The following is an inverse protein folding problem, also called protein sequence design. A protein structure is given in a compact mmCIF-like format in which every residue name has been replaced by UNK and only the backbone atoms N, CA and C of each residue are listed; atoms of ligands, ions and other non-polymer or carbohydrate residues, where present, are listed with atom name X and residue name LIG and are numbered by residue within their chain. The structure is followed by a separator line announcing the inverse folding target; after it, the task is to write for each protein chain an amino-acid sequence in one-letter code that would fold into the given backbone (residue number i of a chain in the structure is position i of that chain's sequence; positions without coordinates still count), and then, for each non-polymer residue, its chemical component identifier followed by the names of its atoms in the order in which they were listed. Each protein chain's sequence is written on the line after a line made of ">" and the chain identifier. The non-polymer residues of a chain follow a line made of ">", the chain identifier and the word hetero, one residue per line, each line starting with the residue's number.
data_IF_008441346986
#
_entry.id   IF_008441346986
#
_cell.length_a   1.000
_cell.length_b   1.000
_cell.length_c   1.000
_cell.angle_alpha   90.00
_cell.angle_beta   90.00
_cell.angle_gamma   90.00
#
_symmetry.space_group_name_H-M   'P 1'
#
loop_
_entity.id
_entity.type
_entity.pdbx_description
1 polymer ?
#
# COMPACT_ATOMS: atom_id res chain seq x y z
N UNK A 1 -12.56 18.44 44.20
CA UNK A 1 -11.08 17.80 44.45
C UNK A 1 -10.75 15.92 43.66
N UNK A 2 -10.83 16.13 42.93
CA UNK A 2 -10.81 14.57 42.60
C UNK A 2 -9.60 14.32 41.67
N UNK A 3 -8.18 13.71 41.66
CA UNK A 3 -7.60 14.17 40.62
C UNK A 3 -7.60 12.71 39.86
N UNK A 4 -7.49 13.00 38.67
CA UNK A 4 -7.59 12.33 37.44
C UNK A 4 -6.33 12.20 36.96
N UNK A 5 -5.19 11.43 37.68
CA UNK A 5 -3.60 11.13 36.94
C UNK A 5 -4.40 9.91 35.98
N UNK A 6 -4.54 9.99 34.40
CA UNK A 6 -4.72 9.28 33.64
C UNK A 6 -3.06 8.54 33.65
N UNK A 7 -2.66 7.49 33.46
CA UNK A 7 -1.31 7.10 33.32
C UNK A 7 -1.05 7.09 31.98
N UNK A 8 -0.44 7.90 31.74
CA UNK A 8 0.14 7.68 30.02
C UNK A 8 1.13 6.28 29.86
N UNK A 9 -0.03 5.24 29.10
CA UNK A 9 0.74 3.95 28.55
C UNK A 9 1.74 4.40 28.24
N UNK A 10 2.86 3.57 28.77
CA UNK A 10 4.14 3.80 27.76
C UNK A 10 4.56 2.87 26.59
N UNK A 11 4.32 3.88 25.77
CA UNK A 11 4.82 3.50 24.01
C UNK A 11 5.70 2.06 23.93
N UNK A 12 6.54 2.16 24.91
CA UNK A 12 7.84 1.38 25.06
C UNK A 12 7.36 -0.20 24.91
N UNK A 13 6.77 -0.01 25.97
CA UNK A 13 6.10 -1.25 25.72
C UNK A 13 5.33 -2.48 24.98
N UNK A 14 4.69 -1.43 24.35
CA UNK A 14 3.48 -2.03 22.77
C UNK A 14 4.43 -2.51 21.61
N UNK A 15 5.47 -1.36 21.93
CA UNK A 15 6.69 -1.28 20.45
C UNK A 15 7.32 -3.06 20.73
N UNK A 16 8.06 -3.35 22.21
CA UNK A 16 8.52 -4.12 22.64
C UNK A 16 8.13 -5.67 22.58
N UNK A 17 6.70 -5.63 22.95
CA UNK A 17 6.23 -6.64 22.99
C UNK A 17 6.07 -7.53 21.06
N UNK A 18 5.48 -6.26 20.39
CA UNK A 18 5.21 -6.32 18.82
C UNK A 18 6.06 -6.69 18.25
N UNK A 19 7.79 -6.27 18.57
CA UNK A 19 8.68 -6.74 18.23
C UNK A 19 9.15 -8.49 18.38
N UNK A 20 8.62 -8.70 19.57
CA UNK A 20 8.69 -10.44 19.39
C UNK A 20 8.14 -11.15 18.40
N UNK A 21 6.73 -10.84 18.32
CA UNK A 21 6.41 -11.39 17.36
C UNK A 21 6.60 -11.07 15.79
N UNK A 22 8.10 -10.08 15.59
CA UNK A 22 8.40 -9.91 14.23
C UNK A 22 9.70 -10.46 14.03
N UNK A 23 9.35 -12.01 13.06
CA UNK A 23 10.45 -12.59 12.75
C UNK A 23 11.32 -12.30 11.81
N UNK A 24 12.27 -11.82 12.55
CA UNK A 24 13.99 -11.56 12.50
C UNK A 24 14.65 -12.53 11.70
N UNK A 25 14.28 -13.50 12.35
CA UNK A 25 15.14 -15.04 12.06
C UNK A 25 15.51 -15.19 10.65
N UNK A 26 14.41 -15.36 9.40
CA UNK A 26 14.45 -15.25 8.33
C UNK A 26 15.08 -14.65 7.52
N UNK A 27 15.50 -13.14 7.93
CA UNK A 27 16.46 -12.41 7.43
C UNK A 27 17.94 -12.56 7.19
N UNK A 28 18.43 -12.78 6.00
CA UNK A 28 19.75 -13.67 5.39
C UNK A 28 20.54 -12.11 5.97
N UNK A 29 20.30 -10.92 5.80
CA UNK A 29 21.63 -9.61 6.37
C UNK A 29 20.64 -8.67 7.20
N UNK A 30 21.63 -8.18 7.48
CA UNK A 30 21.46 -6.62 8.06
C UNK A 30 20.86 -5.75 7.70
N UNK A 31 20.55 -5.59 6.05
CA UNK A 31 19.56 -5.12 5.21
C UNK A 31 18.45 -5.39 5.04
N UNK A 32 18.20 -6.60 5.13
CA UNK A 32 16.69 -6.97 5.15
C UNK A 32 16.10 -6.74 6.91
N UNK A 33 17.06 -7.58 7.55
CA UNK A 33 16.02 -7.04 8.96
C UNK A 33 15.92 -5.43 8.74
N UNK A 34 16.92 -4.74 8.84
CA UNK A 34 15.91 -3.03 8.55
C UNK A 34 15.32 -2.75 8.13
N UNK A 35 14.75 -3.62 7.08
CA UNK A 35 13.92 -3.43 5.68
C UNK A 35 12.66 -3.87 6.49
N UNK A 36 12.79 -4.99 7.03
CA UNK A 36 11.72 -5.70 7.84
C UNK A 36 11.28 -4.76 8.67
N UNK A 37 11.84 -4.08 9.67
CA UNK A 37 11.60 -3.61 10.75
C UNK A 37 11.20 -2.48 10.67
N UNK A 38 12.09 -1.19 9.42
CA UNK A 38 11.16 -0.28 8.97
C UNK A 38 10.11 -0.44 8.42
N UNK A 39 9.39 -1.51 7.69
CA UNK A 39 7.84 -1.83 7.41
C UNK A 39 7.17 -1.57 8.15
N UNK A 40 7.43 -2.70 9.55
CA UNK A 40 6.81 -2.99 10.31
C UNK A 40 6.17 -1.55 11.38
N UNK A 41 7.30 -0.78 11.51
CA UNK A 41 7.22 0.21 12.40
C UNK A 41 6.31 1.23 11.33
N UNK A 42 6.81 1.94 9.82
CA UNK A 42 5.74 2.14 9.22
C UNK A 42 4.05 2.00 9.09
N UNK A 43 4.35 1.04 8.75
CA UNK A 43 2.55 0.73 8.94
C UNK A 43 1.90 0.81 10.55
N UNK A 44 2.03 0.82 11.49
CA UNK A 44 1.82 0.92 13.20
C UNK A 44 1.83 2.51 13.24
N UNK A 45 3.28 2.96 13.06
CA UNK A 45 3.55 3.77 13.48
C UNK A 45 3.26 5.58 12.71
N UNK A 46 3.24 5.04 11.62
CA UNK A 46 3.19 5.99 9.98
C UNK A 46 4.67 5.88 9.56
N UNK A 47 4.76 6.07 8.12
CA UNK A 47 5.42 6.46 7.46
C UNK A 47 6.46 7.46 8.17
N UNK A 48 5.73 8.60 8.38
CA UNK A 48 6.54 9.56 8.49
C UNK A 48 6.57 10.10 10.18
N UNK A 49 6.22 8.97 10.94
CA UNK A 49 6.33 9.47 12.14
C UNK A 49 7.29 8.24 13.24
N UNK A 50 7.60 6.94 12.44
CA UNK A 50 8.08 5.95 12.79
C UNK A 50 9.78 6.71 12.91
N UNK A 51 10.44 6.28 14.00
CA UNK A 51 11.88 6.90 14.42
C UNK A 51 12.67 6.00 13.71
N UNK A 52 14.16 6.93 13.21
CA UNK A 52 15.29 5.97 12.86
C UNK A 52 16.09 5.38 13.75
N UNK A 53 15.92 5.29 14.64
CA UNK A 53 16.74 5.52 16.13
C UNK A 53 16.23 3.78 16.47
N UNK A 54 14.66 3.80 16.36
CA UNK A 54 13.56 2.89 17.09
C UNK A 54 13.98 1.63 15.83
N UNK A 55 14.00 2.25 14.31
CA UNK A 55 14.08 0.84 13.74
C UNK A 55 15.35 0.57 13.79
N UNK A 56 16.60 1.11 14.04
CA UNK A 56 18.16 0.05 14.31
C UNK A 56 18.11 -0.59 15.40
N UNK A 57 17.21 0.00 16.35
CA UNK A 57 17.53 -0.34 17.80
C UNK A 57 16.48 -2.20 17.70
N UNK A 58 15.34 -2.11 17.19
CA UNK A 58 14.66 -3.04 16.90
C UNK A 58 15.35 -4.04 15.81
N UNK A 59 16.31 -3.64 15.12
CA UNK A 59 16.73 -4.20 13.77
C UNK A 59 18.06 -4.99 14.32
N UNK A 60 18.29 -4.75 16.10
CA UNK A 60 19.60 -4.93 16.71
C UNK A 60 21.10 -3.82 16.22
N UNK A 61 20.65 -3.22 15.92
CA UNK A 61 21.79 -2.34 15.31
C UNK A 61 22.40 -1.56 16.47
N UNK A 62 23.57 -1.81 16.91
CA UNK A 62 24.35 -0.72 17.43
C UNK A 62 24.31 0.10 17.11
N UNK A 63 24.96 0.59 16.06
CA UNK A 63 25.32 1.64 15.20
C UNK A 63 24.12 2.37 15.13
N UNK A 64 23.95 4.11 15.13
CA UNK A 64 23.24 4.87 14.99
C UNK A 64 22.92 5.12 13.30
N UNK A 65 23.92 4.88 12.87
CA UNK A 65 24.01 4.74 11.43
C UNK A 65 24.05 3.87 10.57
N UNK A 66 23.86 2.54 11.36
CA UNK A 66 23.40 1.45 10.22
C UNK A 66 22.54 1.78 9.34
N UNK A 67 21.32 2.51 9.10
CA UNK A 67 20.37 2.54 8.32
C UNK A 67 20.38 3.31 7.48
N UNK A 68 21.47 5.16 7.87
CA UNK A 68 22.08 5.77 6.41
C UNK A 68 23.22 5.16 5.74
N UNK A 69 24.12 4.06 6.48
CA UNK A 69 24.81 3.33 5.61
C UNK A 69 24.04 2.35 4.62
N UNK A 70 23.19 1.96 4.68
CA UNK A 70 22.60 0.56 3.91
C UNK A 70 21.47 1.85 2.88
N UNK A 71 20.75 2.64 3.22
CA UNK A 71 19.95 3.25 2.53
C UNK A 71 20.00 5.14 2.04
N UNK A 72 21.18 5.46 3.13
CA UNK A 72 21.57 6.70 3.06
C UNK A 72 20.70 7.76 2.95
N UNK A 73 19.46 7.80 2.76
CA UNK A 73 17.92 8.07 3.64
C UNK A 73 16.75 8.03 3.66
N UNK A 74 15.94 8.39 4.90
CA UNK A 74 14.27 7.82 4.86
C UNK A 74 13.67 7.98 3.11
N UNK A 75 13.97 8.61 2.63
CA UNK A 75 13.02 8.47 1.80
C UNK A 75 13.65 7.21 0.46
N UNK A 76 14.92 6.44 0.45
CA UNK A 76 15.85 5.90 -0.21
C UNK A 76 14.90 4.39 0.51
N UNK A 77 15.01 4.69 1.84
CA UNK A 77 14.62 2.94 2.72
C UNK A 77 12.89 2.72 2.50
N UNK A 78 12.24 4.07 2.63
CA UNK A 78 10.29 3.80 2.14
C UNK A 78 10.81 3.23 0.61
N UNK A 79 11.45 3.96 -0.26
CA UNK A 79 11.24 3.26 -1.60
C UNK A 79 11.71 2.01 -2.19
N UNK A 80 12.66 1.64 -0.72
CA UNK A 80 13.49 0.00 -0.91
C UNK A 80 12.33 -0.55 -0.04
N UNK A 81 11.27 -0.57 0.96
CA UNK A 81 10.37 -1.21 1.38
C UNK A 81 9.12 -1.45 0.48
N UNK A 82 8.81 -0.39 -0.50
CA UNK A 82 7.84 -0.57 -1.42
C UNK A 82 8.04 -1.29 -2.68
N UNK A 83 9.76 -1.42 -2.87
CA UNK A 83 9.74 -1.93 -4.28
C UNK A 83 10.05 -3.32 -3.40
N UNK A 84 9.79 -3.55 -2.63
CA UNK A 84 10.13 -5.37 -2.27
C UNK A 84 9.14 -5.95 -2.49
N UNK A 85 7.67 -5.13 -1.89
CA UNK A 85 6.48 -6.16 -2.84
C UNK A 85 6.09 -5.62 -4.05
N UNK A 86 6.35 -4.74 -4.20
CA UNK A 86 6.00 -4.31 -5.83
C UNK A 86 6.62 -5.40 -6.68
N UNK A 87 8.13 -5.48 -6.87
CA UNK A 87 8.48 -6.49 -7.66
C UNK A 87 7.57 -7.68 -7.56
N UNK A 88 7.52 -8.46 -6.98
CA UNK A 88 6.46 -9.56 -6.34
C UNK A 88 5.01 -9.22 -7.47
N UNK A 89 4.10 -8.50 -7.37
CA UNK A 89 3.06 -7.81 -7.48
C UNK A 89 3.11 -7.87 -9.34
N UNK A 90 4.48 -6.99 -9.76
CA UNK A 90 4.57 -6.69 -11.32
C UNK A 90 4.89 -7.87 -11.77
N UNK A 91 5.69 -9.28 -11.08
CA UNK A 91 6.29 -10.20 -11.94
C UNK A 91 4.34 -11.30 -11.91
N UNK A 92 3.08 -11.12 -11.30
CA UNK A 92 2.10 -11.41 -11.18
C UNK A 92 1.09 -10.98 -12.69
N UNK A 93 1.72 -9.11 -11.92
CA UNK A 93 0.39 -8.72 -13.39
C UNK A 93 1.20 -8.49 -14.96
N UNK A 94 2.43 -8.69 -15.06
CA UNK A 94 2.96 -8.31 -16.30
C UNK A 94 2.59 -9.12 -17.64
N UNK A 95 2.27 -10.54 -16.88
CA UNK A 95 2.07 -11.73 -17.66
C UNK A 95 0.51 -11.42 -18.44
N UNK A 96 -0.62 -11.29 -17.02
CA UNK A 96 -1.85 -10.83 -17.56
C UNK A 96 -2.39 -9.71 -18.40
N UNK A 97 -1.40 -8.60 -18.14
CA UNK A 97 -1.11 -7.46 -19.08
C UNK A 97 -0.78 -7.66 -20.57
N UNK A 98 0.24 -8.30 -20.39
CA UNK A 98 0.35 -8.34 -22.14
C UNK A 98 -0.58 -9.71 -22.61
N UNK A 99 -1.45 -10.16 -22.09
CA UNK A 99 -2.77 -11.24 -22.38
C UNK A 99 -3.72 -10.40 -22.75
N UNK A 100 -4.03 -9.20 -21.80
CA UNK A 100 -4.98 -8.26 -22.05
C UNK A 100 -4.58 -7.06 -23.10
N UNK A 101 -3.85 -7.03 -23.31
CA UNK A 101 -3.61 -5.98 -24.52
C UNK A 101 -3.69 -6.32 -25.55
N UNK A 102 -3.34 -7.64 -26.10
CA UNK A 102 -4.17 -8.69 -27.25
C UNK A 102 -5.80 -8.97 -27.78
N UNK A 103 -5.89 -8.38 -26.58
CA UNK A 103 -7.34 -8.75 -26.67
C UNK A 103 -8.18 -6.63 -26.99
N UNK A 104 -8.95 -6.96 -28.37
CA UNK A 104 -9.50 -6.03 -28.97
C UNK A 104 -10.78 -5.40 -27.52
N UNK A 105 -11.67 -6.40 -26.61
CA UNK A 105 -12.86 -6.39 -26.09
C UNK A 105 -12.56 -6.12 -24.28
N UNK A 106 -11.20 -5.83 -23.74
CA UNK A 106 -11.43 -6.20 -22.48
C UNK A 106 -12.14 -4.80 -21.79
N UNK A 107 -12.32 -4.81 -20.33
CA UNK A 107 -13.58 -4.02 -19.52
C UNK A 107 -12.22 -3.21 -18.15
N UNK A 108 -12.77 -2.39 -18.16
CA UNK A 108 -12.35 -1.98 -16.50
C UNK A 108 -12.34 -2.70 -15.56
N UNK A 109 -13.63 -3.66 -15.54
CA UNK A 109 -13.60 -4.96 -14.38
C UNK A 109 -12.11 -6.01 -15.27
N UNK A 110 -11.91 -6.33 -15.84
CA UNK A 110 -11.02 -7.18 -16.47
C UNK A 110 -8.91 -6.38 -15.65
N UNK A 111 -9.30 -5.24 -15.77
CA UNK A 111 -7.85 -4.53 -15.62
C UNK A 111 -8.04 -4.52 -13.79
N UNK A 112 -9.13 -4.61 -13.14
CA UNK A 112 -9.10 -4.32 -12.23
C UNK A 112 -8.68 -5.71 -10.98
N UNK A 113 -9.45 -6.88 -12.42
CA UNK A 113 -9.38 -7.97 -11.53
C UNK A 113 -7.42 -8.32 -11.66
N UNK A 114 -7.10 -8.05 -12.35
CA UNK A 114 -4.95 -7.97 -12.40
C UNK A 114 -4.77 -6.92 -11.45
N UNK A 115 -5.69 -6.36 -11.12
CA UNK A 115 -4.70 -5.34 -10.20
C UNK A 115 -4.99 -5.71 -8.53
N UNK A 116 -6.52 -5.77 -8.72
CA UNK A 116 -6.69 -6.67 -7.14
C UNK A 116 -5.94 -7.83 -6.51
N UNK A 117 -6.55 -9.02 -7.48
CA UNK A 117 -5.86 -9.72 -6.87
C UNK A 117 -4.85 -10.05 -6.05
N UNK A 118 -3.55 -9.60 -7.35
CA UNK A 118 -2.04 -9.99 -6.54
C UNK A 118 -1.98 -8.81 -5.37
N UNK A 119 -2.72 -7.84 -4.91
CA UNK A 119 -2.58 -7.08 -3.97
C UNK A 119 -3.16 -7.44 -2.61
N UNK A 120 -4.39 -8.12 -3.05
CA UNK A 120 -5.19 -8.97 -1.96
C UNK A 120 -4.64 -9.82 -1.24
N UNK A 121 -3.80 -10.94 -2.49
CA UNK A 121 -2.74 -11.76 -1.96
C UNK A 121 -2.00 -11.67 -0.95
N UNK A 122 -1.15 -10.22 -0.91
CA UNK A 122 -0.50 -9.83 0.29
C UNK A 122 -1.24 -9.98 1.38
N UNK A 123 -2.07 -9.94 1.94
CA UNK A 123 -3.34 -10.30 2.92
C UNK A 123 -2.70 -11.41 3.76
N UNK A 124 -2.40 -12.35 3.20
CA UNK A 124 -1.56 -14.07 3.76
C UNK A 124 -0.27 -13.91 4.61
N UNK A 125 0.36 -13.06 4.35
CA UNK A 125 1.70 -12.65 5.59
C UNK A 125 1.34 -11.68 6.09
N UNK A 126 2.11 -11.43 7.04
CA UNK A 126 2.13 -10.41 8.21
C UNK A 126 2.93 -8.91 7.47
N UNK A 127 4.01 -9.53 6.74
CA UNK A 127 4.91 -8.76 6.04
C UNK A 127 4.17 -8.01 4.84
N UNK A 128 3.33 -8.72 4.19
CA UNK A 128 2.33 -8.41 2.90
C UNK A 128 1.34 -7.22 3.45
N UNK A 129 0.25 -7.60 4.80
CA UNK A 129 -0.46 -6.72 5.68
C UNK A 129 0.08 -5.66 6.24
N UNK A 130 1.50 -5.28 6.85
CA UNK A 130 2.54 -4.09 6.89
C UNK A 130 2.58 -3.59 5.73
N UNK A 131 2.79 -4.15 3.99
CA UNK A 131 2.95 -3.07 3.13
C UNK A 131 1.22 -2.21 2.77
N UNK A 132 0.22 -3.68 3.10
CA UNK A 132 -0.97 -2.41 2.48
C UNK A 132 -1.23 -1.48 3.25
N UNK A 133 -0.66 -1.47 4.75
CA UNK A 133 -1.11 -0.48 5.45
C UNK A 133 -0.36 1.03 5.50
N UNK A 134 0.40 0.39 4.57
CA UNK A 134 1.68 1.57 3.85
C UNK A 134 0.98 2.44 2.64
N UNK A 135 0.58 1.81 2.40
CA UNK A 135 0.34 2.59 0.87
C UNK A 135 -0.72 3.42 1.03
N UNK A 136 -1.97 3.76 1.28
CA UNK A 136 -2.74 4.98 1.43
C UNK A 136 -1.90 6.08 2.56
N UNK A 137 -0.90 5.64 3.41
CA UNK A 137 -0.39 6.69 3.79
C UNK A 137 0.70 7.52 2.48
N UNK A 138 1.26 6.66 1.81
CA UNK A 138 1.86 7.25 1.02
C UNK A 138 1.25 7.94 -0.29
N UNK A 139 0.25 7.58 -0.66
CA UNK A 139 -0.68 8.01 -1.47
C UNK A 139 -1.14 9.26 -1.03
N UNK A 140 -1.93 9.29 -0.10
CA UNK A 140 -2.53 10.58 0.28
C UNK A 140 -1.10 11.81 0.87
N UNK A 141 -0.11 11.19 1.12
CA UNK A 141 1.25 12.40 0.52
C UNK A 141 1.35 13.04 -0.64
N UNK A 142 1.29 11.84 -1.26
CA UNK A 142 1.48 11.94 -3.20
C UNK A 142 1.15 13.15 -3.54
N UNK A 143 -0.34 13.41 -3.17
CA UNK A 143 -1.14 14.81 -3.70
C UNK A 143 -0.52 16.22 -3.43
N UNK A 144 0.78 16.63 -2.76
CA UNK A 144 1.37 17.50 -2.49
C UNK A 144 2.73 17.79 -3.86
N UNK A 145 3.97 17.47 -2.75
CA UNK A 145 5.44 17.63 -3.26
C UNK A 145 6.31 16.17 -4.04
N UNK A 146 5.13 14.86 -3.46
CA UNK A 146 5.60 13.67 -3.90
C UNK A 146 5.46 13.02 -5.75
N UNK A 147 4.55 14.14 -6.42
CA UNK A 147 4.65 13.94 -7.85
C UNK A 147 5.78 13.62 -8.13
N UNK A 148 6.84 14.54 -8.31
CA UNK A 148 7.98 14.81 -9.26
C UNK A 148 9.16 14.08 -8.74
N UNK A 149 8.80 12.99 -7.60
CA UNK A 149 9.73 11.63 -7.58
C UNK A 149 9.63 10.51 -7.06
N UNK A 150 8.42 9.99 -7.45
CA UNK A 150 8.15 8.41 -7.75
C UNK A 150 7.95 8.30 -8.97
N UNK A 151 9.27 7.52 -10.00
CA UNK A 151 8.88 7.11 -10.61
C UNK A 151 8.11 6.00 -10.88
N UNK A 152 7.11 6.25 -11.42
CA UNK A 152 5.66 5.58 -11.71
C UNK A 152 6.45 4.14 -12.88
N UNK A 153 6.02 2.93 -12.15
CA UNK A 153 6.54 1.57 -12.66
C UNK A 153 6.04 1.59 -14.01
N UNK A 154 6.80 0.67 -15.04
CA UNK A 154 6.00 0.25 -16.32
C UNK A 154 4.67 -0.02 -16.00
N UNK A 155 4.43 -0.90 -15.38
CA UNK A 155 3.23 -2.29 -14.95
C UNK A 155 2.33 -0.95 -14.62
N UNK A 156 2.49 -0.19 -13.74
CA UNK A 156 1.58 1.24 -13.15
C UNK A 156 0.71 1.68 -13.70
N UNK A 157 1.99 2.08 -14.95
CA UNK A 157 1.75 3.17 -16.21
C UNK A 157 0.44 2.47 -17.00
N UNK A 158 1.06 1.48 -17.49
CA UNK A 158 0.19 0.26 -18.53
C UNK A 158 -1.36 0.30 -17.95
N UNK A 159 -1.23 -0.18 -16.90
CA UNK A 159 -2.54 0.13 -15.71
C UNK A 159 -3.38 1.57 -15.61
N UNK A 160 -2.62 2.01 -16.10
CA UNK A 160 -3.21 4.16 -15.88
C UNK A 160 -3.79 3.58 -17.30
N UNK A 161 -2.75 3.92 -17.80
CA UNK A 161 -3.66 4.29 -19.57
C UNK A 161 -4.56 3.38 -20.03
N UNK A 162 -4.60 1.80 -19.28
CA UNK A 162 -5.68 0.90 -19.83
C UNK A 162 -7.00 1.52 -19.20
N UNK A 163 -6.80 1.73 -18.37
CA UNK A 163 -8.03 2.25 -17.49
C UNK A 163 -8.72 3.80 -17.64
N UNK A 164 -7.96 4.88 -18.08
CA UNK A 164 -8.08 6.11 -18.82
C UNK A 164 -9.03 5.74 -20.42
N UNK A 165 -7.86 4.69 -20.73
CA UNK A 165 -8.66 4.11 -22.22
C UNK A 165 -10.24 4.14 -21.70
N UNK A 166 -10.37 3.19 -21.02
CA UNK A 166 -11.92 2.12 -20.47
C UNK A 166 -12.58 3.37 -20.61
N UNK A 167 -12.20 4.78 -19.74
CA UNK A 167 -13.15 5.97 -19.60
C UNK A 167 -13.30 7.43 -20.40
N UNK A 168 -12.85 6.49 -21.22
CA UNK A 168 -12.70 7.69 -22.88
C UNK A 168 -14.00 8.29 -23.34
N UNK A 169 -15.23 7.94 -22.48
CA UNK A 169 -16.31 9.00 -22.91
C UNK A 169 -16.65 10.59 -21.97
N UNK A 170 -15.48 9.90 -21.06
CA UNK A 170 -15.71 11.05 -20.27
C UNK A 170 -14.65 11.84 -20.31
N UNK A 171 -15.08 13.16 -19.71
CA UNK A 171 -13.93 14.33 -19.56
C UNK A 171 -12.70 14.17 -18.73
N UNK A 172 -11.82 14.64 -19.77
CA UNK A 172 -10.08 14.14 -19.01
C UNK A 172 -10.45 14.71 -17.32
N UNK A 173 -10.34 15.44 -17.05
CA UNK A 173 -10.55 16.18 -15.58
C UNK A 173 -10.83 15.00 -15.21
N UNK A 174 -12.49 14.68 -15.27
CA UNK A 174 -13.58 13.44 -14.57
C UNK A 174 -12.56 12.32 -14.62
N UNK A 175 -12.11 11.63 -15.47
CA UNK A 175 -11.72 10.83 -15.64
C UNK A 175 -10.13 10.69 -14.80
N UNK A 176 -9.16 11.66 -14.76
CA UNK A 176 -8.37 11.71 -13.53
C UNK A 176 -8.81 11.72 -12.00
N UNK A 177 -9.73 12.68 -11.84
CA UNK A 177 -10.29 12.15 -10.54
C UNK A 177 -11.12 10.84 -10.43
N UNK A 178 -11.20 10.11 -11.00
CA UNK A 178 -11.60 8.79 -10.80
C UNK A 178 -11.06 7.67 -10.79
N UNK A 179 -9.85 7.80 -11.60
CA UNK A 179 -8.22 7.22 -10.94
C UNK A 179 -7.58 7.60 -9.95
N UNK A 180 -7.49 8.90 -9.37
CA UNK A 180 -7.39 9.01 -7.67
C UNK A 180 -8.18 8.47 -7.04
N UNK A 181 -9.60 8.54 -6.74
CA UNK A 181 -10.26 7.79 -6.01
C UNK A 181 -10.37 6.39 -5.99
N UNK A 182 -10.25 5.47 -7.56
CA UNK A 182 -9.85 4.28 -7.89
C UNK A 182 -8.77 4.11 -6.71
N UNK A 183 -7.73 4.33 -7.01
CA UNK A 183 -6.54 4.11 -6.10
C UNK A 183 -6.37 4.14 -4.29
N UNK A 184 -6.77 5.66 -4.23
CA UNK A 184 -7.44 5.46 -2.86
C UNK A 184 -8.56 4.51 -2.14
N UNK A 185 -9.02 3.68 -2.79
CA UNK A 185 -10.68 3.04 -2.57
C UNK A 185 -9.89 1.92 -2.15
N UNK A 186 -9.07 1.13 -3.17
CA UNK A 186 -8.58 -0.30 -3.15
C UNK A 186 -7.54 -0.12 -1.59
N UNK A 187 -6.39 0.88 -1.93
CA UNK A 187 -5.36 1.35 -1.01
C UNK A 187 -5.92 0.88 0.69
N UNK A 188 -7.00 1.79 0.94
CA UNK A 188 -7.62 2.15 1.79
C UNK A 188 -8.15 0.75 2.53
N UNK A 189 -9.22 0.42 1.54
CA UNK A 189 -9.99 -0.75 2.12
C UNK A 189 -9.07 -2.24 1.91
N UNK A 190 -7.80 -2.36 1.53
CA UNK A 190 -6.83 -3.19 1.75
C UNK A 190 -6.34 -2.97 2.92
N UNK A 191 -6.08 -2.39 3.36
CA UNK A 191 -5.23 -1.74 4.81
C UNK A 191 -6.37 -1.85 5.90
N UNK A 192 -7.39 -1.63 5.57
CA UNK A 192 -8.45 -1.80 6.67
C UNK A 192 -8.71 -3.15 6.84
N UNK A 193 -8.96 -4.21 5.63
CA UNK A 193 -9.32 -5.53 5.92
C UNK A 193 -7.65 -6.24 6.60
N UNK A 194 -6.67 -5.50 5.87
CA UNK A 194 -5.39 -6.12 6.73
C UNK A 194 -5.30 -5.76 8.59
N UNK A 195 -6.16 -4.76 8.86
CA UNK A 195 -5.91 -4.57 10.02
C UNK A 195 -7.29 -5.42 10.83
N UNK A 196 -8.36 -5.52 10.17
CA UNK A 196 -9.20 -6.65 10.55
C UNK A 196 -8.35 -8.16 10.95
N UNK A 197 -7.49 -8.25 9.91
CA UNK A 197 -6.90 -9.73 10.35
C UNK A 197 -6.02 -9.80 11.29
N UNK A 198 -5.20 -8.75 11.48
CA UNK A 198 -4.33 -8.94 12.72
C UNK A 198 -5.09 -8.52 14.00
N UNK A 199 -6.23 -7.95 14.01
CA UNK A 199 -6.72 -7.56 14.88
C UNK A 199 -7.88 -9.01 15.53
N UNK A 200 -7.46 -10.13 15.11
CA UNK A 200 -8.70 -11.06 15.43
C UNK A 200 -9.96 -10.74 15.01
N UNK A 201 -10.12 -10.02 14.41
CA UNK A 201 -12.08 -9.30 13.82
C UNK A 201 -12.39 -10.34 13.10
N UNK A 202 -13.37 -11.52 12.98
CA UNK A 202 -14.04 -12.24 12.50
C UNK A 202 -14.13 -11.61 11.18
N UNK A 203 -13.99 -11.63 9.79
CA UNK A 203 -14.23 -10.85 8.25
C UNK A 203 -15.47 -12.00 7.73
N UNK A 204 -16.15 -11.25 6.94
CA UNK A 204 -17.04 -11.89 6.43
C UNK A 204 -17.27 -12.64 5.53
N UNK A 205 -16.22 -12.49 4.84
CA UNK A 205 -15.85 -13.07 3.56
C UNK A 205 -14.24 -13.47 3.26
N UNK A 206 -13.90 -14.20 3.05
CA UNK A 206 -12.29 -14.81 2.90
C UNK A 206 -11.43 -14.03 1.95
N UNK A 207 -10.15 -14.11 1.46
CA UNK A 207 -9.56 -13.12 0.99
C UNK A 207 -10.00 -13.37 -0.62
N UNK A 208 -10.51 -14.24 -1.61
CA UNK A 208 -10.88 -14.49 -2.47
C UNK A 208 -11.94 -13.64 -2.67
N UNK A 209 -13.40 -13.49 -1.85
CA UNK A 209 -14.77 -13.43 -1.92
C UNK A 209 -14.28 -11.66 -1.90
N UNK A 210 -13.21 -11.69 -0.81
CA UNK A 210 -13.06 -9.74 -0.92
C UNK A 210 -12.20 -9.08 -2.05
N UNK A 211 -11.55 -10.33 -2.55
CA UNK A 211 -10.73 -9.62 -3.68
C UNK A 211 -12.14 -9.15 -5.16
N UNK A 212 -12.95 -10.41 -4.92
CA UNK A 212 -14.01 -10.37 -6.27
C UNK A 212 -15.25 -9.31 -6.10
N UNK A 213 -15.44 -9.13 -4.40
CA UNK A 213 -16.37 -7.90 -3.64
C UNK A 213 -15.71 -6.81 -4.30
N UNK A 214 -14.60 -6.22 -4.08
CA UNK A 214 -13.56 -5.08 -3.85
C UNK A 214 -13.62 -5.13 -5.89
N UNK A 215 -13.38 -6.32 -6.79
CA UNK A 215 -13.74 -5.45 -8.00
C UNK A 215 -15.01 -5.31 -8.64
N UNK A 216 -15.92 -5.92 -8.09
CA UNK A 216 -17.51 -5.33 -8.17
C UNK A 216 -17.82 -4.39 -7.77
N UNK A 217 -17.39 -3.49 -6.83
CA UNK A 217 -17.47 -2.36 -6.58
C UNK A 217 -16.53 -1.32 -7.12
N UNK A 218 -15.46 -1.53 -7.53
CA UNK A 218 -14.66 -0.30 -7.91
C UNK A 218 -14.74 -0.39 -9.10
N UNK A 219 -14.97 -1.52 -9.86
CA UNK A 219 -15.44 -1.10 -11.50
C UNK A 219 -16.46 -0.71 -11.60
N UNK A 220 -18.25 -0.77 -10.69
CA UNK A 220 -19.05 -0.05 -10.69
C UNK A 220 -18.78 1.53 -10.04
N UNK A 221 -17.95 1.68 -9.13
CA UNK A 221 -17.53 3.33 -9.40
C UNK A 221 -16.56 4.00 -10.29
N UNK A 222 -16.00 3.12 -10.79
CA UNK A 222 -15.18 3.74 -12.21
C UNK A 222 -16.49 4.11 -13.24
N UNK A 223 -17.21 3.50 -13.65
CA UNK A 223 -18.06 3.38 -14.77
C UNK A 223 -19.47 3.94 -14.53
N UNK A 224 -19.46 4.60 -13.22
CA UNK A 224 -20.93 5.15 -12.84
C UNK A 224 -21.09 6.12 -13.57
N UNK A 225 -22.39 6.76 -14.22
CA UNK A 225 -22.56 8.18 -14.83
C UNK A 225 -22.13 9.42 -14.68
N UNK A 226 -21.62 10.32 -15.16
CA UNK A 226 -21.14 11.41 -14.95
C UNK A 226 -22.52 12.11 -15.17
N UNK A 227 -22.59 12.90 -13.68
CA UNK A 227 -23.38 13.97 -13.22
C UNK A 227 -22.46 15.42 -13.40
N UNK A 228 -21.49 15.55 -13.37
CA UNK A 228 -21.07 17.02 -13.32
C UNK A 228 -20.62 17.29 -14.80
N UNK A 229 -20.99 18.80 -14.85
CA UNK A 229 -21.00 18.78 -16.30
C UNK A 229 -19.70 20.05 -15.78
N UNK A 230 -18.07 20.07 -16.39
CA UNK A 230 -17.20 20.81 -15.82
C UNK A 230 -17.92 22.71 -16.52
N UNK A 231 -18.10 22.84 -15.60
CA UNK A 231 -18.02 24.57 -16.03
C UNK A 231 -16.96 24.86 -17.32
N UNK A 232 -16.82 25.31 -18.48
CA UNK A 232 -15.93 25.77 -18.98
C UNK A 232 -15.12 27.04 -18.37
N UNK A 233 -14.17 26.66 -18.27
CA UNK A 233 -13.29 27.45 -17.51
C UNK A 233 -11.44 28.08 -18.59
#
# INVERSE_FOLDING_TARGET
>A
MRDASRPVRDTKDSVTEGARTLDLASCANTKERLLRVAEYLFAREGVWSARVRDINELAGQRNASALHYHFGSRRRLIKAVMLRHQLKIDAEQDPLLDELEQRADYTARDILEIVVVPLVARLDSPSGRDFLRIIPQILRKLSGDLRQGITIRLTMSRIIDLLDACLGALPQPIRRERLVVYALMISSLCANYAEFIDSGIPSVLDSRAFATHLVDVISAALCAPDTVTPEAR
#
